data_IF_668547629607
#
_entry.id   IF_668547629607
#
_cell.length_a   1.000
_cell.length_b   1.000
_cell.length_c   1.000
_cell.angle_alpha   90.00
_cell.angle_beta   90.00
_cell.angle_gamma   90.00
#
_symmetry.space_group_name_H-M   'P 1'
#
loop_
_entity.id
_entity.type
_entity.pdbx_description
1 polymer ?
#
# COMPACT_ATOMS: atom_id res chain seq x y z
N UNK A 1 25.11 -1.68 -63.21
CA UNK A 1 25.05 -0.51 -64.34
C UNK A 1 25.54 0.82 -63.49
N UNK A 2 26.77 0.73 -64.59
CA UNK A 2 27.75 2.43 -64.39
C UNK A 2 27.76 3.37 -62.58
N UNK A 3 28.66 3.19 -62.00
CA UNK A 3 29.97 3.27 -62.27
C UNK A 3 30.39 4.49 -63.06
N UNK A 4 31.73 5.19 -62.10
CA UNK A 4 32.60 6.48 -61.45
C UNK A 4 32.83 7.38 -62.26
N UNK A 5 33.76 8.70 -61.60
CA UNK A 5 34.81 9.45 -62.04
C UNK A 5 34.80 10.37 -61.02
N UNK A 6 36.36 10.41 -60.54
CA UNK A 6 37.02 10.64 -60.57
C UNK A 6 37.50 12.18 -61.19
N UNK A 7 38.50 12.67 -60.16
CA UNK A 7 40.01 13.48 -60.98
C UNK A 7 40.03 15.01 -60.19
N UNK A 8 40.72 15.20 -59.09
CA UNK A 8 42.29 15.05 -59.36
C UNK A 8 43.20 16.70 -59.12
N UNK A 9 43.82 16.54 -58.51
CA UNK A 9 44.21 17.86 -58.12
C UNK A 9 45.51 18.97 -58.71
N UNK A 10 45.30 20.68 -58.25
CA UNK A 10 46.32 21.26 -58.98
C UNK A 10 47.15 22.01 -58.08
N UNK A 11 48.45 21.73 -58.16
CA UNK A 11 49.46 22.87 -57.43
C UNK A 11 49.87 23.77 -57.73
N UNK A 12 50.23 24.77 -56.67
CA UNK A 12 51.52 25.54 -56.77
C UNK A 12 51.45 26.88 -57.48
N UNK A 13 51.41 28.08 -56.65
CA UNK A 13 53.15 28.47 -56.65
C UNK A 13 53.37 29.89 -55.52
N UNK A 14 54.50 29.73 -54.96
CA UNK A 14 55.19 30.57 -54.03
C UNK A 14 55.39 31.60 -54.72
N UNK A 15 55.18 32.82 -53.96
CA UNK A 15 55.86 34.39 -54.43
C UNK A 15 56.12 34.86 -53.22
N UNK A 16 57.53 35.13 -52.88
CA UNK A 16 57.88 36.08 -51.25
C UNK A 16 57.64 37.46 -51.70
N UNK A 17 57.89 38.24 -50.75
CA UNK A 17 57.93 39.66 -50.63
C UNK A 17 57.67 40.30 -49.48
N UNK A 18 58.78 40.56 -48.89
CA UNK A 18 59.33 42.17 -48.40
C UNK A 18 58.86 42.32 -46.59
N UNK A 19 59.40 42.26 -46.13
CA UNK A 19 58.78 42.62 -44.51
C UNK A 19 58.90 44.55 -44.89
N UNK A 20 57.73 44.91 -43.50
CA UNK A 20 57.80 46.00 -42.68
C UNK A 20 57.36 45.82 -41.76
N UNK A 21 57.98 46.20 -40.47
CA UNK A 21 57.18 46.05 -38.88
C UNK A 21 56.81 47.21 -38.84
N UNK A 22 55.56 47.35 -38.26
CA UNK A 22 55.00 48.55 -37.27
C UNK A 22 54.28 47.56 -36.26
N UNK A 23 55.08 48.43 -35.46
CA UNK A 23 54.44 47.83 -34.04
C UNK A 23 53.35 49.29 -33.65
N UNK A 24 52.21 48.20 -33.27
CA UNK A 24 50.92 48.90 -32.78
C UNK A 24 50.62 48.03 -31.48
N UNK A 25 51.08 49.07 -30.11
CA UNK A 25 50.45 48.56 -29.12
C UNK A 25 49.35 48.64 -29.05
N UNK A 26 48.29 47.60 -28.52
CA UNK A 26 46.91 47.39 -28.72
C UNK A 26 46.80 47.01 -27.14
N UNK A 27 45.73 47.34 -26.19
CA UNK A 27 45.19 47.29 -24.93
C UNK A 27 45.32 45.63 -25.02
N UNK A 28 45.75 45.40 -23.78
CA UNK A 28 45.90 43.50 -23.04
C UNK A 28 44.20 43.75 -22.92
N UNK A 29 43.37 43.24 -22.95
CA UNK A 29 41.97 42.74 -22.76
C UNK A 29 42.17 41.88 -21.85
N UNK A 30 41.97 41.94 -20.40
CA UNK A 30 41.66 41.16 -19.59
C UNK A 30 40.43 40.45 -19.63
N UNK A 31 40.60 38.95 -20.07
CA UNK A 31 39.16 38.26 -19.81
C UNK A 31 39.15 37.85 -18.65
N UNK A 32 38.22 38.48 -17.89
CA UNK A 32 37.48 37.67 -16.38
C UNK A 32 36.74 37.15 -16.98
N UNK A 33 37.31 35.79 -17.09
CA UNK A 33 36.94 34.50 -16.56
C UNK A 33 36.13 34.34 -15.34
N UNK A 34 34.95 34.49 -15.49
CA UNK A 34 33.63 34.43 -14.18
C UNK A 34 33.83 32.88 -14.21
N UNK A 35 34.43 31.85 -13.75
CA UNK A 35 34.20 30.53 -12.79
C UNK A 35 32.98 30.85 -12.52
N UNK A 36 31.87 30.47 -13.37
CA UNK A 36 30.41 30.40 -13.10
C UNK A 36 30.44 28.82 -12.45
N UNK A 37 29.98 28.55 -10.78
CA UNK A 37 30.12 27.78 -9.99
C UNK A 37 28.97 26.92 -10.63
N UNK A 38 28.84 25.68 -11.31
CA UNK A 38 28.07 24.91 -12.01
C UNK A 38 27.82 24.80 -10.49
N UNK A 39 26.83 24.74 -9.94
CA UNK A 39 25.27 24.53 -8.89
C UNK A 39 25.58 23.02 -9.08
N UNK A 40 25.67 22.24 -8.37
CA UNK A 40 25.85 20.85 -8.36
C UNK A 40 23.86 20.93 -8.06
N UNK A 41 23.29 20.34 -9.15
CA UNK A 41 21.79 19.54 -8.85
C UNK A 41 21.59 18.84 -7.67
N UNK A 42 20.89 19.22 -6.83
CA UNK A 42 20.46 18.52 -5.34
C UNK A 42 20.11 17.06 -5.46
N UNK A 43 21.02 16.41 -4.71
CA UNK A 43 21.04 15.05 -4.48
C UNK A 43 19.72 14.44 -4.31
N UNK A 44 18.69 15.27 -3.78
CA UNK A 44 17.73 14.44 -2.66
C UNK A 44 16.75 15.52 -3.46
N UNK A 45 15.18 15.10 -3.58
CA UNK A 45 14.19 15.57 -4.19
C UNK A 45 13.32 15.94 -2.94
N UNK A 46 13.47 15.07 -1.76
CA UNK A 46 12.67 15.23 -0.44
C UNK A 46 13.65 15.01 0.79
N UNK A 47 13.48 15.46 1.40
CA UNK A 47 14.96 14.66 2.87
C UNK A 47 13.59 14.75 4.06
N UNK A 48 13.40 13.97 4.54
CA UNK A 48 12.31 13.61 5.49
C UNK A 48 13.47 13.83 7.33
N UNK A 49 13.69 14.58 7.73
CA UNK A 49 15.07 14.92 8.81
C UNK A 49 14.08 14.78 10.31
N UNK A 50 15.28 13.96 11.34
CA UNK A 50 14.89 13.69 11.95
C UNK A 50 13.71 13.07 13.01
N UNK A 51 13.32 12.43 12.07
CA UNK A 51 12.20 11.02 12.84
C UNK A 51 12.59 10.10 13.34
N UNK A 52 11.48 9.61 13.95
CA UNK A 52 12.25 7.42 14.83
C UNK A 52 11.62 7.03 13.41
N UNK A 53 12.44 6.14 12.69
CA UNK A 53 12.20 5.39 11.70
C UNK A 53 11.86 4.05 12.31
N UNK A 54 10.96 3.40 12.13
CA UNK A 54 10.73 2.07 12.62
C UNK A 54 10.82 1.13 10.85
N UNK A 55 10.78 0.61 10.72
CA UNK A 55 11.73 -0.69 9.42
C UNK A 55 11.72 -1.44 9.90
N UNK A 56 10.72 -2.92 10.18
CA UNK A 56 10.99 -4.21 10.46
C UNK A 56 11.92 -4.77 9.14
N UNK A 57 11.84 -4.45 8.05
CA UNK A 57 12.51 -5.42 6.73
C UNK A 57 14.36 -5.02 7.16
N UNK A 58 14.55 -3.61 7.57
CA UNK A 58 15.45 -3.47 7.33
C UNK A 58 16.13 -3.48 9.30
N UNK A 59 15.47 -3.58 9.67
CA UNK A 59 15.60 -3.53 11.43
C UNK A 59 16.17 -2.55 11.99
N UNK A 60 15.56 -1.23 11.28
CA UNK A 60 15.65 -0.11 11.81
C UNK A 60 14.53 0.38 12.53
N UNK A 61 15.26 0.77 13.99
CA UNK A 61 14.19 1.34 15.09
C UNK A 61 14.51 2.42 16.03
N UNK A 62 15.16 3.93 14.78
CA UNK A 62 16.27 4.86 15.32
C UNK A 62 15.37 6.07 14.91
N UNK A 63 15.84 7.21 16.02
CA UNK A 63 16.17 8.63 15.17
C UNK A 63 17.11 8.96 13.60
N UNK A 64 16.44 9.16 12.65
CA UNK A 64 17.36 8.95 11.33
C UNK A 64 16.36 9.85 10.46
N UNK A 65 17.46 10.01 9.26
CA UNK A 65 16.81 10.78 8.41
C UNK A 65 16.41 10.16 7.16
N UNK A 66 15.51 10.34 5.90
CA UNK A 66 15.50 9.71 5.16
C UNK A 66 15.14 10.44 3.66
N UNK A 67 15.91 10.22 2.89
CA UNK A 67 16.28 10.68 1.50
C UNK A 67 15.50 10.03 0.46
N UNK A 68 14.85 11.23 -0.36
CA UNK A 68 14.03 10.51 -1.45
C UNK A 68 14.62 10.98 -3.10
N UNK A 69 14.71 10.07 -3.75
CA UNK A 69 15.21 10.83 -4.94
C UNK A 69 14.27 10.27 -6.23
N UNK A 70 13.87 10.50 -7.02
CA UNK A 70 12.90 10.13 -8.52
C UNK A 70 12.59 9.48 -7.80
N UNK A 71 11.54 9.49 -6.77
CA UNK A 71 10.04 8.54 -6.66
C UNK A 71 10.44 7.55 -5.67
N UNK A 72 12.19 7.32 -5.51
CA UNK A 72 12.72 6.10 -4.46
C UNK A 72 13.54 6.60 -3.37
N UNK A 73 13.77 5.48 -2.26
CA UNK A 73 14.92 5.88 -1.28
C UNK A 73 16.27 5.84 -1.93
N UNK A 74 16.30 7.13 -1.70
CA UNK A 74 17.74 6.87 -1.88
C UNK A 74 19.06 6.73 -0.59
N UNK A 75 18.40 7.35 0.62
CA UNK A 75 19.14 6.61 1.41
C UNK A 75 18.30 7.46 2.94
N UNK A 76 18.56 6.08 3.92
CA UNK A 76 18.20 6.33 5.07
C UNK A 76 19.43 6.19 5.98
N UNK A 77 19.55 7.27 7.29
CA UNK A 77 20.79 7.51 8.14
C UNK A 77 20.79 8.60 8.93
N UNK A 78 21.43 8.94 9.41
CA UNK A 78 21.82 10.04 10.81
C UNK A 78 22.48 11.21 9.89
N UNK A 79 21.92 12.41 9.95
CA UNK A 79 22.97 13.76 9.73
C UNK A 79 22.88 13.66 8.36
N UNK A 80 22.17 13.60 7.50
CA UNK A 80 21.76 14.10 6.47
C UNK A 80 21.76 15.53 5.79
N UNK A 81 22.73 15.87 5.19
CA UNK A 81 22.77 17.64 4.93
C UNK A 81 21.29 18.53 4.04
N UNK A 82 20.64 19.08 4.89
CA UNK A 82 19.57 19.77 4.41
C UNK A 82 20.02 20.18 2.71
N UNK A 83 21.27 20.93 2.73
CA UNK A 83 21.32 21.47 1.64
C UNK A 83 21.45 20.92 0.24
N UNK A 84 21.12 19.43 0.81
CA UNK A 84 21.87 18.52 0.07
C UNK A 84 20.38 17.82 -0.91
N UNK A 85 18.99 18.76 -0.40
CA UNK A 85 17.80 18.48 -0.85
C UNK A 85 16.71 19.09 -1.44
N UNK A 86 16.04 19.38 -2.50
CA UNK A 86 14.95 20.14 -3.16
C UNK A 86 14.30 20.67 -1.64
N UNK A 87 13.59 19.83 -1.34
CA UNK A 87 12.56 19.79 0.27
C UNK A 87 12.98 19.04 1.34
N UNK A 88 13.05 19.87 2.33
CA UNK A 88 13.33 19.54 3.82
C UNK A 88 11.84 19.88 4.56
N UNK A 89 11.59 18.66 4.86
CA UNK A 89 10.29 18.88 6.31
C UNK A 89 11.04 17.92 7.22
N UNK A 90 11.04 18.99 8.59
CA UNK A 90 11.33 18.42 9.84
C UNK A 90 9.96 17.50 10.36
N UNK A 91 10.36 16.51 10.41
CA UNK A 91 9.69 15.00 11.28
C UNK A 91 9.89 14.47 12.28
N UNK A 92 10.77 15.99 13.30
CA UNK A 92 11.50 15.16 14.63
C UNK A 92 9.96 15.25 15.30
N UNK A 93 10.15 14.00 15.93
CA UNK A 93 8.90 13.80 17.17
C UNK A 93 8.23 12.80 16.62
N UNK A 94 7.96 12.79 15.38
CA UNK A 94 7.11 12.25 14.60
C UNK A 94 7.91 10.38 14.37
N UNK A 95 7.39 9.50 13.93
CA UNK A 95 7.52 7.86 13.93
C UNK A 95 7.25 7.99 11.74
N UNK A 96 8.64 7.50 11.26
CA UNK A 96 8.21 7.81 9.97
C UNK A 96 8.65 6.17 9.49
N UNK A 97 7.60 5.56 8.97
CA UNK A 97 7.42 4.12 8.46
C UNK A 97 7.23 3.61 7.34
N UNK A 98 7.46 3.07 6.04
CA UNK A 98 7.41 2.02 5.19
C UNK A 98 5.64 2.65 5.15
N UNK A 99 5.17 3.52 3.85
CA UNK A 99 3.79 3.04 3.34
C UNK A 99 2.96 1.98 3.41
N UNK A 100 1.81 2.14 4.07
CA UNK A 100 1.17 1.03 4.69
C UNK A 100 0.49 0.34 4.02
N UNK A 101 0.22 -0.70 4.27
CA UNK A 101 -0.85 -2.04 3.43
C UNK A 101 -1.78 -2.49 4.40
N UNK A 102 -2.71 -1.83 3.61
CA UNK A 102 -4.06 -3.03 4.18
C UNK A 102 -4.08 -4.10 3.27
N UNK A 103 -3.78 -5.07 3.99
CA UNK A 103 -4.22 -6.74 2.91
C UNK A 103 -5.67 -7.49 3.19
N UNK A 104 -6.43 -6.44 3.73
CA UNK A 104 -8.22 -6.65 3.02
C UNK A 104 -9.15 -6.00 3.10
N UNK A 105 -9.48 -5.29 2.03
CA UNK A 105 -10.17 -4.36 1.72
C UNK A 105 -11.35 -4.70 0.44
N UNK A 106 -12.44 -3.98 0.83
CA UNK A 106 -12.98 -3.93 -1.22
C UNK A 106 -13.17 -2.83 -1.45
N UNK A 107 -12.89 -2.51 -2.68
CA UNK A 107 -12.61 -1.82 -3.36
C UNK A 107 -13.25 -1.75 -4.69
N UNK A 108 -14.44 -2.59 -5.38
CA UNK A 108 -14.49 -2.73 -6.63
C UNK A 108 -15.78 -2.18 -6.92
N UNK A 109 -15.98 -0.64 -6.40
CA UNK A 109 -17.28 0.31 -6.33
C UNK A 109 -17.74 0.45 -7.73
N UNK A 110 -18.95 1.22 -7.65
CA UNK A 110 -19.34 1.84 -9.35
C UNK A 110 -19.98 0.87 -10.53
N UNK A 111 -19.84 -0.43 -9.70
CA UNK A 111 -20.96 -1.10 -10.82
C UNK A 111 -21.91 -1.06 -10.70
N UNK A 112 -22.88 -0.76 -10.14
CA UNK A 112 -24.40 -0.73 -9.97
C UNK A 112 -24.83 -1.76 -9.09
N UNK A 113 -24.02 -3.00 -8.58
CA UNK A 113 -24.76 -4.18 -8.54
C UNK A 113 -24.61 -3.49 -6.69
N UNK A 114 -26.16 -3.78 -6.29
CA UNK A 114 -26.38 -3.33 -4.89
C UNK A 114 -26.07 -4.60 -3.94
N UNK A 115 -25.84 -4.34 -2.76
CA UNK A 115 -25.55 -4.68 -1.34
C UNK A 115 -24.58 -5.94 -1.65
N UNK A 116 -23.24 -5.21 -2.82
CA UNK A 116 -22.37 -6.80 -2.86
C UNK A 116 -20.52 -5.86 -2.89
N UNK A 117 -20.50 -6.84 -2.67
CA UNK A 117 -18.89 -6.16 -2.37
C UNK A 117 -18.29 -5.74 -3.59
N UNK A 118 -18.57 -6.62 -4.60
CA UNK A 118 -18.11 -6.07 -6.27
C UNK A 118 -19.28 -5.02 -6.53
N UNK A 119 -19.70 -3.54 -5.80
CA UNK A 119 -20.73 -3.14 -6.06
C UNK A 119 -20.65 -1.78 -4.51
N UNK A 120 -21.76 -1.94 -4.24
CA UNK A 120 -22.51 -0.72 -3.41
C UNK A 120 -21.66 -0.69 -2.21
N UNK A 121 -21.14 -2.34 -1.47
CA UNK A 121 -20.47 -2.45 -0.41
C UNK A 121 -19.05 -2.09 -0.39
N UNK A 122 -18.35 -1.53 -1.60
CA UNK A 122 -17.06 -1.42 -1.63
C UNK A 122 -16.82 0.19 -1.82
N UNK A 123 -15.57 0.43 -1.31
CA UNK A 123 -15.18 2.50 -1.23
C UNK A 123 -14.39 2.32 -2.36
N UNK A 124 -14.76 4.01 -2.88
CA UNK A 124 -13.37 4.50 -3.49
C UNK A 124 -11.90 4.61 -2.83
N UNK A 125 -11.06 4.10 -3.40
CA UNK A 125 -9.49 3.38 -2.39
C UNK A 125 -8.90 5.00 -2.49
N UNK A 126 -9.02 6.13 -3.32
CA UNK A 126 -8.08 7.28 -2.69
C UNK A 126 -9.30 8.06 -2.18
N UNK A 127 -10.28 7.54 -1.77
CA UNK A 127 -11.14 8.43 -0.74
C UNK A 127 -10.23 7.90 0.91
N UNK A 128 -9.80 7.34 1.24
CA UNK A 128 -9.54 7.15 2.32
C UNK A 128 -8.28 6.40 2.95
N UNK A 129 -7.63 6.13 1.62
CA UNK A 129 -5.97 5.21 1.76
C UNK A 129 -5.24 6.85 2.32
N UNK A 130 -5.12 7.66 1.92
CA UNK A 130 -3.86 8.24 2.01
C UNK A 130 -3.86 8.83 3.54
N UNK A 131 -5.24 9.45 3.61
CA UNK A 131 -5.43 9.99 4.98
C UNK A 131 -5.17 9.23 6.23
N UNK A 132 -5.32 7.48 5.91
CA UNK A 132 -4.56 7.19 7.08
C UNK A 132 -3.49 6.34 6.78
N UNK A 133 -3.03 6.94 6.14
CA UNK A 133 -1.30 6.33 5.79
C UNK A 133 -1.10 5.09 4.91
N UNK A 134 -2.10 4.48 4.34
CA UNK A 134 -1.76 3.34 3.15
C UNK A 134 -2.13 3.98 2.07
N UNK A 135 -0.49 3.38 1.48
CA UNK A 135 -0.27 3.69 0.02
C UNK A 135 -0.52 2.17 -0.68
N UNK A 136 -0.79 0.60 0.16
CA UNK A 136 -1.27 -0.05 -0.69
C UNK A 136 -2.40 -0.83 -0.53
N UNK A 137 -2.92 -1.20 -1.37
CA UNK A 137 -4.29 -2.25 -0.54
C UNK A 137 -4.18 -3.18 -1.05
N UNK A 138 -4.75 -4.40 -0.64
CA UNK A 138 -5.46 -5.51 -1.06
C UNK A 138 -6.75 -5.96 -1.44
N UNK A 139 -7.30 -5.90 -2.56
CA UNK A 139 -8.85 -5.57 -2.74
C UNK A 139 -9.13 -7.39 -2.17
N UNK A 140 -9.83 -7.33 -1.51
CA UNK A 140 -9.68 -9.08 -0.87
C UNK A 140 -10.94 -10.08 -1.47
N UNK A 141 -11.24 -10.22 -3.20
CA UNK A 141 -11.91 -10.56 -3.81
C UNK A 141 -13.24 -10.35 -4.49
N UNK A 142 -13.27 -9.02 -4.15
CA UNK A 142 -14.32 -8.40 -4.62
C UNK A 142 -14.76 -8.70 -5.99
N UNK A 143 -13.80 -8.90 -7.55
CA UNK A 143 -13.92 -9.83 -8.61
C UNK A 143 -12.98 -10.65 -8.49
N UNK A 144 -13.42 -11.74 -9.17
CA UNK A 144 -13.69 -13.27 -9.92
C UNK A 144 -13.01 -12.96 -11.19
N UNK A 145 -12.50 -14.29 -12.00
CA UNK A 145 -11.89 -14.52 -12.99
C UNK A 145 -13.04 -14.27 -14.19
N UNK A 146 -14.06 -13.85 -13.98
CA UNK A 146 -15.39 -13.36 -14.91
C UNK A 146 -14.63 -12.34 -15.09
N UNK A 147 -14.95 -11.30 -14.48
CA UNK A 147 -15.28 -9.76 -14.20
C UNK A 147 -13.99 -8.88 -13.62
N UNK A 148 -12.56 -9.75 -13.19
CA UNK A 148 -11.38 -9.10 -13.19
C UNK A 148 -11.44 -7.96 -14.09
N UNK A 149 -11.03 -8.35 -15.32
CA UNK A 149 -10.79 -7.17 -16.34
C UNK A 149 -10.98 -5.64 -15.86
N UNK A 150 -13.05 -5.72 -15.95
CA UNK A 150 -13.56 -4.70 -15.32
C UNK A 150 -13.18 -4.00 -14.22
N UNK A 151 -12.78 -4.97 -13.14
CA UNK A 151 -12.23 -4.24 -12.17
C UNK A 151 -10.98 -3.37 -12.33
N UNK A 152 -10.31 -3.96 -13.45
CA UNK A 152 -8.88 -3.72 -13.13
C UNK A 152 -9.02 -2.03 -14.36
N UNK A 153 -9.76 -2.45 -15.33
CA UNK A 153 -10.30 -0.91 -16.03
C UNK A 153 -10.98 0.52 -15.21
N UNK A 154 -11.86 -0.07 -14.55
CA UNK A 154 -12.59 0.66 -13.72
C UNK A 154 -12.04 1.68 -12.50
N UNK A 155 -11.06 0.27 -11.86
CA UNK A 155 -10.95 0.43 -10.69
C UNK A 155 -9.23 0.91 -10.33
N UNK A 156 -8.31 0.01 -10.55
CA UNK A 156 -7.02 -0.16 -10.38
C UNK A 156 -6.30 0.82 -11.31
N UNK A 157 -5.64 0.89 -12.45
CA UNK A 157 -5.63 1.55 -13.94
C UNK A 157 -6.18 3.24 -13.33
N UNK A 158 -7.21 3.49 -12.38
CA UNK A 158 -7.46 4.80 -12.26
C UNK A 158 -7.13 5.67 -10.78
N UNK A 159 -6.91 4.61 -10.04
CA UNK A 159 -6.51 4.76 -8.65
C UNK A 159 -4.93 5.69 -8.31
N UNK A 160 -5.05 6.49 -7.56
CA UNK A 160 -3.64 6.34 -6.89
C UNK A 160 -2.84 5.29 -6.09
N UNK A 161 -3.57 5.22 -5.39
CA UNK A 161 -3.32 3.99 -4.27
C UNK A 161 -2.85 3.09 -5.20
N UNK A 162 -2.09 2.32 -4.81
CA UNK A 162 -1.61 0.87 -5.24
C UNK A 162 -2.58 -0.23 -4.89
N UNK A 163 -3.40 -0.84 -5.50
CA UNK A 163 -4.19 -1.82 -5.44
C UNK A 163 -3.51 -3.31 -6.69
N UNK A 164 -3.44 -3.78 -5.06
CA UNK A 164 -3.37 -5.25 -6.03
C UNK A 164 -4.65 -6.35 -5.30
N UNK A 165 -4.51 -7.51 -6.12
CA UNK A 165 -6.30 -8.00 -5.95
C UNK A 165 -5.51 -9.69 -5.62
N UNK A 166 -6.47 -10.01 -4.88
CA UNK A 166 -6.53 -11.81 -4.60
C UNK A 166 -8.11 -11.58 -5.15
N UNK A 167 -7.94 -12.64 -6.29
CA UNK A 167 -8.81 -13.14 -7.13
C UNK A 167 -10.01 -14.01 -6.66
N UNK A 168 -10.95 -13.89 -6.50
CA UNK A 168 -12.36 -14.91 -5.61
C UNK A 168 -12.11 -15.88 -6.67
N UNK A 169 -12.56 -17.14 -5.81
CA UNK A 169 -12.73 -18.65 -6.44
C UNK A 169 -13.97 -18.44 -7.38
N UNK A 170 -14.91 -17.50 -6.84
CA UNK A 170 -16.17 -17.44 -7.47
C UNK A 170 -15.73 -16.74 -8.79
N UNK A 171 -16.25 -17.56 -10.10
CA UNK A 171 -15.68 -16.65 -11.67
C UNK A 171 -16.72 -14.79 -10.97
N UNK A 172 -17.86 -14.97 -10.94
CA UNK A 172 -18.28 -13.11 -11.06
C UNK A 172 -18.09 -12.60 -9.60
N UNK A 173 -17.00 -12.81 -8.59
CA UNK A 173 -16.81 -12.35 -7.66
C UNK A 173 -17.36 -11.95 -6.51
N UNK A 174 -17.75 -11.59 -5.17
CA UNK A 174 -18.20 -11.26 -3.52
C UNK A 174 -19.63 -10.44 -4.49
N UNK A 175 -20.24 -11.04 -5.17
CA UNK A 175 -21.34 -10.54 -5.26
C UNK A 175 -22.55 -10.73 -4.32
N UNK A 176 -22.32 -11.29 -3.38
CA UNK A 176 -23.67 -11.49 -2.49
C UNK A 176 -23.77 -13.02 -2.19
N UNK A 177 -25.22 -13.33 -1.55
CA UNK A 177 -25.50 -14.82 -0.72
C UNK A 177 -25.58 -16.01 -2.11
N UNK A 178 -26.27 -15.62 -3.10
CA UNK A 178 -26.55 -16.80 -4.03
C UNK A 178 -25.52 -17.54 -4.81
N UNK A 179 -24.67 -16.06 -5.37
CA UNK A 179 -23.11 -16.04 -6.18
C UNK A 179 -22.41 -16.97 -5.77
N UNK A 180 -21.81 -16.54 -4.17
CA UNK A 180 -21.00 -17.31 -3.46
C UNK A 180 -21.13 -18.65 -2.55
N UNK A 181 -22.26 -19.02 -2.81
CA UNK A 181 -22.81 -20.75 -2.59
C UNK A 181 -22.87 -21.38 -3.86
N UNK A 182 -22.54 -20.82 -5.24
CA UNK A 182 -22.68 -21.32 -6.40
C UNK A 182 -21.64 -21.91 -6.34
N UNK A 183 -21.23 -23.47 -6.12
CA UNK A 183 -20.34 -24.29 -6.01
C UNK A 183 -19.61 -24.75 -7.44
N UNK A 184 -20.53 -24.41 -8.59
CA UNK A 184 -20.19 -24.86 -9.95
C UNK A 184 -19.46 -23.38 -11.30
N UNK A 185 -19.44 -22.39 -9.98
CA UNK A 185 -18.77 -21.10 -10.89
C UNK A 185 -17.32 -21.21 -9.86
N UNK A 186 -17.21 -22.33 -8.83
CA UNK A 186 -16.12 -21.94 -8.53
C UNK A 186 -14.91 -22.77 -9.23
N UNK A 187 -14.25 -22.76 -10.20
CA UNK A 187 -13.21 -23.04 -10.78
C UNK A 187 -11.94 -22.68 -10.74
N UNK A 188 -11.12 -23.99 -9.47
CA UNK A 188 -9.59 -22.81 -9.78
C UNK A 188 -8.49 -23.05 -10.72
N UNK A 189 -8.74 -23.50 -12.19
CA UNK A 189 -8.19 -23.53 -13.13
C UNK A 189 -8.47 -22.32 -14.13
N UNK A 190 -9.54 -21.78 -14.08
CA UNK A 190 -9.88 -20.86 -14.92
C UNK A 190 -9.44 -19.76 -13.67
N UNK A 191 -9.89 -19.95 -12.28
CA UNK A 191 -9.29 -18.54 -11.43
C UNK A 191 -7.56 -18.43 -11.49
N UNK A 192 -6.67 -19.52 -11.62
CA UNK A 192 -5.15 -19.69 -12.08
C UNK A 192 -4.83 -19.10 -13.16
N UNK A 193 -5.70 -19.49 -14.39
CA UNK A 193 -5.18 -18.84 -15.73
C UNK A 193 -5.17 -17.15 -15.71
N UNK A 194 -6.84 -16.78 -15.20
CA UNK A 194 -6.32 -15.36 -14.76
C UNK A 194 -5.65 -14.56 -14.32
N UNK A 195 -4.93 -15.38 -13.07
CA UNK A 195 -3.76 -15.18 -12.32
C UNK A 195 -2.63 -15.20 -12.93
N UNK A 196 -2.10 -15.88 -13.74
CA UNK A 196 -0.92 -15.85 -14.60
C UNK A 196 -1.45 -14.95 -15.61
N UNK A 197 -2.21 -14.44 -16.16
CA UNK A 197 -2.50 -13.04 -17.23
C UNK A 197 -1.60 -11.79 -16.38
N UNK A 198 -1.85 -11.76 -15.14
CA UNK A 198 -1.96 -10.14 -14.09
C UNK A 198 -0.70 -10.85 -13.35
N UNK A 199 0.41 -11.42 -13.62
CA UNK A 199 1.37 -11.69 -12.64
C UNK A 199 1.80 -10.58 -12.28
N UNK A 200 2.30 -10.21 -10.50
CA UNK A 200 1.71 -9.51 -9.71
C UNK A 200 1.43 -8.28 -9.41
N UNK A 201 -0.14 -8.60 -10.47
CA UNK A 201 -1.48 -8.07 -10.05
C UNK A 201 -2.14 -8.67 -9.02
N UNK A 202 -2.42 -9.99 -9.64
CA UNK A 202 -3.26 -10.74 -8.92
C UNK A 202 -2.28 -11.57 -7.94
N UNK A 203 -2.47 -11.44 -6.34
CA UNK A 203 -1.42 -11.22 -5.34
C UNK A 203 -1.86 -12.92 -4.58
N UNK A 204 -3.21 -13.15 -4.67
CA UNK A 204 -3.82 -14.20 -3.84
C UNK A 204 -5.11 -14.38 -4.63
N UNK A 205 -5.67 -15.82 -3.95
CA UNK A 205 -6.93 -16.62 -4.36
C UNK A 205 -8.03 -16.15 -2.77
N UNK A 206 -8.68 -15.41 -3.13
CA UNK A 206 -9.76 -15.43 -2.10
C UNK A 206 -11.43 -16.58 -1.88
N UNK A 207 -11.42 -16.92 -0.80
CA UNK A 207 -12.89 -17.89 -0.45
C UNK A 207 -13.27 -17.22 0.81
N UNK A 208 -14.87 -16.86 0.46
CA UNK A 208 -15.60 -16.20 1.85
C UNK A 208 -17.08 -16.31 1.72
N UNK A 209 -17.32 -16.79 3.00
CA UNK A 209 -18.70 -16.81 3.16
C UNK A 209 -19.66 -17.82 2.63
N UNK A 210 -18.98 -18.75 2.15
CA UNK A 210 -19.55 -20.59 2.07
C UNK A 210 -20.42 -20.74 3.34
N UNK A 211 -21.67 -20.92 2.67
CA UNK A 211 -22.48 -21.84 4.06
C UNK A 211 -22.62 -23.52 4.03
N UNK A 212 -22.54 -23.50 3.04
CA UNK A 212 -22.66 -25.05 2.63
C UNK A 212 -21.40 -26.49 3.18
N UNK A 213 -22.18 -27.37 3.02
CA UNK A 213 -20.97 -28.57 4.20
C UNK A 213 -19.60 -28.90 3.52
N UNK A 214 -19.77 -28.98 1.91
CA UNK A 214 -18.60 -29.04 0.82
C UNK A 214 -17.36 -28.37 1.17
N UNK A 215 -16.15 -29.23 0.87
CA UNK A 215 -14.62 -28.08 0.82
C UNK A 215 -14.65 -28.05 -0.52
N UNK A 216 -15.11 -27.94 -1.14
CA UNK A 216 -15.72 -27.16 -2.68
C UNK A 216 -14.71 -25.95 -2.94
N UNK A 217 -15.30 -24.76 -2.10
CA UNK A 217 -14.16 -23.41 -2.20
C UNK A 217 -12.97 -23.90 -1.97
N UNK A 218 -12.89 -24.30 -1.12
CA UNK A 218 -11.31 -24.10 -0.28
C UNK A 218 -10.40 -24.78 -1.56
N UNK A 219 -11.13 -26.23 -1.88
CA UNK A 219 -10.26 -26.86 -2.49
C UNK A 219 -9.87 -26.11 -4.09
N UNK A 220 -10.91 -26.04 -4.36
CA UNK A 220 -10.65 -24.85 -5.79
C UNK A 220 -9.70 -23.66 -5.53
N UNK A 221 -9.72 -22.76 -4.60
CA UNK A 221 -8.91 -21.96 -4.35
C UNK A 221 -7.91 -22.55 -3.99
N UNK A 222 -7.29 -23.52 -3.41
CA UNK A 222 -5.64 -24.26 -3.12
C UNK A 222 -5.39 -24.92 -4.51
N UNK A 223 -5.96 -25.29 -4.97
CA UNK A 223 -6.04 -25.53 -6.48
C UNK A 223 -5.52 -24.61 -7.42
N UNK A 224 -6.40 -23.30 -7.80
CA UNK A 224 -6.07 -22.35 -8.25
C UNK A 224 -4.53 -21.34 -7.28
N UNK A 225 -4.67 -21.41 -6.33
CA UNK A 225 -3.15 -20.77 -5.21
C UNK A 225 -2.01 -21.58 -5.71
N UNK A 226 -2.17 -22.75 -5.74
CA UNK A 226 -1.21 -23.81 -6.40
C UNK A 226 -0.50 -23.95 -7.55
N UNK A 227 -1.34 -23.18 -8.60
CA UNK A 227 -1.65 -23.45 -9.75
C UNK A 227 -0.40 -22.04 -10.82
N UNK A 228 -1.34 -20.78 -9.73
CA UNK A 228 -0.74 -19.82 -9.80
C UNK A 228 0.58 -19.47 -8.84
N UNK A 229 0.75 -20.20 -8.06
CA UNK A 229 2.07 -20.06 -7.33
C UNK A 229 2.07 -18.99 -6.51
N UNK A 230 0.35 -18.58 -6.03
CA UNK A 230 0.41 -17.85 -4.94
C UNK A 230 -0.50 -18.23 -3.59
N UNK A 231 -0.51 -17.15 -2.57
CA UNK A 231 -1.49 -17.65 -1.47
C UNK A 231 -2.97 -17.89 -1.63
N UNK A 232 -3.49 -18.64 -0.57
CA UNK A 232 -4.93 -18.51 -0.55
C UNK A 232 -5.39 -17.72 0.87
N UNK A 233 -6.13 -17.02 1.06
CA UNK A 233 -7.03 -16.42 1.66
C UNK A 233 -8.57 -16.97 2.42
N UNK A 234 -8.52 -17.25 3.65
CA UNK A 234 -9.77 -17.99 3.62
C UNK A 234 -10.70 -17.05 4.56
N UNK A 235 -11.72 -16.97 4.67
CA UNK A 235 -12.42 -16.21 5.57
C UNK A 235 -14.09 -17.41 5.00
N UNK A 236 -13.83 -17.98 6.10
CA UNK A 236 -14.74 -19.38 6.50
C UNK A 236 -16.00 -19.53 6.12
N UNK A 237 -16.80 -19.08 6.40
CA UNK A 237 -17.84 -19.05 6.46
C UNK A 237 -18.79 -19.31 7.09
N UNK A 238 -19.34 -20.14 7.42
CA UNK A 238 -19.82 -21.10 8.47
C UNK A 238 -19.29 -22.75 8.99
N UNK A 239 -19.34 -22.53 10.26
CA UNK A 239 -18.71 -24.02 10.87
C UNK A 239 -19.80 -24.83 10.62
N UNK A 240 -18.69 -25.99 10.13
CA UNK A 240 -19.68 -27.19 9.76
C UNK A 240 -18.95 -28.59 10.60
N UNK A 241 -19.87 -29.67 11.44
CA UNK A 241 -19.45 -30.74 11.92
C UNK A 241 -19.05 -31.28 10.38
N UNK A 242 -18.92 -31.46 9.24
CA UNK A 242 -18.41 -31.76 8.07
C UNK A 242 -17.35 -31.61 7.54
N UNK A 243 -17.27 -30.10 8.17
CA UNK A 243 -15.86 -28.90 7.54
C UNK A 243 -15.49 -27.90 8.64
N UNK A 244 -14.71 -28.75 9.76
CA UNK A 244 -14.45 -28.38 11.21
C UNK A 244 -13.73 -27.32 10.86
N UNK A 245 -13.15 -25.88 11.62
CA UNK A 245 -12.67 -25.28 11.00
C UNK A 245 -10.70 -25.89 11.72
N UNK A 246 -10.98 -26.61 12.24
CA UNK A 246 -9.45 -27.56 12.59
C UNK A 246 -8.97 -27.80 11.36
N UNK A 247 -9.82 -28.84 10.43
CA UNK A 247 -9.12 -29.30 9.65
C UNK A 247 -9.00 -28.33 8.72
N UNK A 248 -9.70 -27.73 8.31
CA UNK A 248 -9.07 -26.19 7.11
C UNK A 248 -7.68 -26.20 7.67
N UNK A 249 -7.26 -25.11 8.70
CA UNK A 249 -5.80 -24.73 9.37
C UNK A 249 -5.06 -26.16 9.48
N UNK A 250 -5.64 -27.46 9.66
CA UNK A 250 -4.54 -28.50 9.81
C UNK A 250 -4.31 -29.22 8.72
N UNK A 251 -5.41 -29.41 7.54
CA UNK A 251 -5.23 -30.35 6.27
C UNK A 251 -5.45 -30.09 5.05
N UNK A 252 -6.26 -28.52 5.09
CA UNK A 252 -6.66 -28.06 3.75
C UNK A 252 -5.96 -26.86 2.88
N UNK A 253 -5.14 -25.98 4.43
CA UNK A 253 -4.58 -24.82 3.67
C UNK A 253 -3.11 -25.26 3.61
N UNK A 254 -2.83 -24.54 2.72
CA UNK A 254 -1.10 -24.56 2.99
C UNK A 254 -0.30 -24.17 3.91
N UNK A 255 1.46 -24.29 3.76
CA UNK A 255 2.02 -23.20 4.60
C UNK A 255 1.93 -21.87 3.63
N UNK A 256 1.76 -20.82 3.77
CA UNK A 256 1.61 -19.69 3.78
C UNK A 256 0.80 -19.40 2.97
N UNK A 257 -0.78 -19.84 3.26
CA UNK A 257 -1.79 -19.40 3.42
C UNK A 257 -2.06 -19.04 4.24
N UNK A 258 -3.31 -17.89 4.08
CA UNK A 258 -3.64 -16.99 5.05
C UNK A 258 -5.08 -16.88 5.45
N UNK A 259 -5.32 -17.24 6.99
CA UNK A 259 -6.90 -17.29 7.92
C UNK A 259 -7.21 -15.72 8.49
N UNK A 260 -8.06 -14.85 7.40
CA UNK A 260 -8.44 -13.98 8.02
C UNK A 260 -9.57 -14.08 8.89
N UNK A 261 -10.05 -12.61 9.79
CA UNK A 261 -10.92 -12.56 10.86
C UNK A 261 -10.79 -13.45 11.99
N UNK A 262 -9.25 -13.30 12.60
CA UNK A 262 -8.63 -14.52 13.72
C UNK A 262 -9.49 -14.44 14.95
N UNK A 263 -10.08 -12.74 14.83
CA UNK A 263 -10.85 -12.78 16.24
C UNK A 263 -12.06 -12.94 16.27
N UNK A 264 -12.87 -13.07 15.40
CA UNK A 264 -13.88 -13.49 14.94
C UNK A 264 -14.95 -13.84 16.09
N UNK A 265 -14.91 -15.21 16.65
CA UNK A 265 -15.80 -15.45 17.28
C UNK A 265 -17.09 -15.77 16.83
N UNK A 266 -17.21 -16.12 15.73
CA UNK A 266 -18.29 -16.88 14.64
C UNK A 266 -17.57 -18.56 14.68
N UNK A 267 -16.54 -18.67 14.63
CA UNK A 267 -16.16 -20.42 14.77
C UNK A 267 -15.55 -20.79 15.79
N UNK A 268 -14.60 -21.77 16.02
CA UNK A 268 -13.69 -22.41 17.04
C UNK A 268 -12.36 -21.94 17.00
N UNK A 269 -11.95 -20.58 16.91
CA UNK A 269 -10.87 -19.97 16.82
C UNK A 269 -10.34 -19.88 18.28
N UNK A 270 -10.96 -20.25 19.59
CA UNK A 270 -11.22 -19.94 20.74
C UNK A 270 -10.94 -21.36 21.45
N UNK A 271 -9.79 -21.69 22.43
CA UNK A 271 -10.23 -23.09 23.34
C UNK A 271 -11.11 -22.14 24.70
N UNK A 272 -12.44 -22.47 24.84
CA UNK A 272 -13.52 -22.22 25.47
C UNK A 272 -12.99 -22.42 27.14
N UNK A 273 -11.93 -23.35 27.51
CA UNK A 273 -11.37 -23.68 28.72
C UNK A 273 -10.34 -22.82 28.93
N UNK A 274 -9.47 -22.15 28.58
CA UNK A 274 -8.27 -21.42 28.36
C UNK A 274 -8.22 -20.02 27.92
N UNK A 275 -9.49 -19.70 27.00
CA UNK A 275 -9.41 -18.52 26.38
C UNK A 275 -8.69 -18.05 25.49
N UNK A 276 -7.44 -18.84 25.45
CA UNK A 276 -6.54 -19.35 24.35
C UNK A 276 -6.57 -19.57 22.91
N UNK A 277 -5.26 -19.66 21.99
CA UNK A 277 -5.83 -19.94 21.03
C UNK A 277 -6.57 -21.32 20.79
N UNK A 278 -7.26 -21.77 19.92
CA UNK A 278 -7.96 -23.28 19.64
C UNK A 278 -6.57 -23.82 19.58
N UNK A 279 -6.59 -25.58 19.72
CA UNK A 279 -5.29 -26.71 18.89
C UNK A 279 -5.33 -26.36 17.68
N UNK A 280 -6.46 -25.91 16.76
CA UNK A 280 -6.17 -25.75 15.38
C UNK A 280 -5.49 -24.38 15.13
N UNK A 281 -5.72 -23.51 15.62
CA UNK A 281 -4.93 -22.31 15.70
C UNK A 281 -2.98 -22.24 15.86
N UNK A 282 -2.99 -23.18 16.67
CA UNK A 282 -1.93 -23.24 17.51
C UNK A 282 -1.15 -24.34 16.18
N UNK A 283 -1.80 -25.81 15.84
CA UNK A 283 -1.23 -26.27 15.18
C UNK A 283 -0.62 -25.76 13.46
N UNK A 284 -2.17 -24.83 12.93
CA UNK A 284 -1.89 -24.09 11.64
C UNK A 284 -0.55 -23.55 11.81
N UNK A 285 -0.54 -22.61 12.44
CA UNK A 285 0.71 -21.48 13.29
C UNK A 285 2.01 -22.50 12.45
N UNK A 286 2.11 -23.54 13.65
CA UNK A 286 3.01 -24.12 13.37
C UNK A 286 3.65 -25.05 11.89
N UNK A 287 2.57 -25.06 11.38
CA UNK A 287 2.80 -25.47 9.87
C UNK A 287 2.87 -23.96 8.68
N UNK A 288 3.03 -23.25 9.46
CA UNK A 288 3.10 -22.06 8.45
C UNK A 288 2.28 -21.09 7.72
N UNK A 289 0.81 -21.12 8.53
CA UNK A 289 0.17 -20.31 8.13
C UNK A 289 0.24 -19.17 8.88
N UNK A 290 -0.54 -18.11 7.94
CA UNK A 290 -0.64 -16.88 8.48
C UNK A 290 -2.26 -16.49 9.15
N UNK A 291 -2.80 -15.69 10.26
CA UNK A 291 -3.33 -15.18 10.75
C UNK A 291 -3.71 -13.97 10.80
N UNK A 292 -4.98 -13.16 9.90
CA UNK A 292 -4.81 -12.24 9.17
C UNK A 292 -6.30 -11.28 10.36
N UNK A 293 -5.99 -10.36 10.86
CA UNK A 293 -7.43 -10.05 11.92
C UNK A 293 -8.38 -9.32 11.14
N UNK A 294 -8.29 -8.81 9.64
CA UNK A 294 -9.32 -8.74 8.72
C UNK A 294 -10.62 -7.81 9.80
N UNK A 295 -10.64 -6.65 10.58
CA UNK A 295 -11.25 -6.46 11.71
C UNK A 295 -12.81 -6.29 11.48
N UNK A 296 -13.38 -5.88 10.10
CA UNK A 296 -14.54 -5.88 9.69
C UNK A 296 -15.16 -5.19 10.17
N UNK A 297 -16.94 -5.41 9.76
CA UNK A 297 -17.71 -4.78 10.50
C UNK A 297 -18.53 -5.89 11.86
N UNK A 298 -18.19 -7.51 11.63
CA UNK A 298 -19.07 -8.08 12.38
C UNK A 298 -17.54 -9.03 12.71
N UNK A 299 -16.18 -9.06 12.84
CA UNK A 299 -15.34 -9.94 12.91
C UNK A 299 -14.08 -9.98 13.78
N UNK A 300 -14.51 -9.41 14.75
CA UNK A 300 -13.68 -8.61 16.25
C UNK A 300 -13.59 -8.77 17.25
N UNK A 301 -13.61 -9.18 18.37
CA UNK A 301 -13.92 -9.09 19.66
C UNK A 301 -13.03 -9.36 20.72
N UNK A 302 -13.63 -7.80 21.55
CA UNK A 302 -12.29 -7.77 22.74
C UNK A 302 -12.27 -9.50 24.00
N UNK A 303 -13.25 -10.03 23.74
CA UNK A 303 -13.21 -10.98 24.24
C UNK A 303 -12.19 -12.72 23.80
N UNK A 304 -12.11 -12.63 22.46
CA UNK A 304 -11.17 -13.15 21.60
C UNK A 304 -9.46 -12.81 21.83
N UNK A 305 -9.66 -11.52 21.20
CA UNK A 305 -8.45 -10.82 21.46
C UNK A 305 -7.57 -10.73 22.20
N UNK A 306 -8.02 -10.05 23.41
CA UNK A 306 -7.32 -9.47 24.31
C UNK A 306 -6.80 -10.95 25.49
N UNK A 307 -7.40 -12.42 25.69
CA UNK A 307 -6.66 -13.42 26.26
C UNK A 307 -5.99 -14.52 24.96
N UNK A 308 -6.39 -13.87 24.10
CA UNK A 308 -5.25 -14.61 22.74
C UNK A 308 -3.96 -13.87 22.55
N UNK A 309 -4.39 -12.78 22.82
CA UNK A 309 -2.62 -11.70 22.82
C UNK A 309 -1.68 -11.96 23.96
N UNK A 310 -2.53 -11.96 25.09
CA UNK A 310 -1.90 -12.21 26.45
C UNK A 310 -1.52 -13.31 26.50
N UNK A 311 -1.85 -14.60 26.07
CA UNK A 311 -1.02 -15.93 25.62
C UNK A 311 -0.17 -16.28 24.61
N UNK A 312 -0.02 -14.61 24.22
CA UNK A 312 1.32 -15.01 22.54
C UNK A 312 0.89 -14.81 21.14
N UNK A 313 -0.83 -15.13 21.12
CA UNK A 313 -1.00 -15.69 19.94
C UNK A 313 -1.48 -14.21 19.02
N UNK A 314 -0.35 -13.54 18.46
CA UNK A 314 -0.76 -11.94 18.03
C UNK A 314 -1.28 -12.31 16.51
N UNK A 315 -2.05 -11.44 16.01
CA UNK A 315 -1.59 -11.38 14.47
C UNK A 315 -0.46 -11.68 13.83
N UNK A 316 -0.50 -12.22 12.23
CA UNK A 316 0.46 -12.06 11.51
C UNK A 316 0.50 -10.51 10.57
N UNK A 317 -0.48 -10.24 10.24
CA UNK A 317 -1.19 -9.15 9.83
C UNK A 317 -2.47 -8.28 10.13
N UNK A 318 -2.03 -6.89 10.06
CA UNK A 318 -2.96 -6.31 10.75
C UNK A 318 -4.18 -5.62 9.16
N UNK A 319 -5.43 -5.97 9.31
CA UNK A 319 -5.66 -5.26 8.12
C UNK A 319 -7.51 -4.82 8.51
N UNK A 320 -7.93 -4.34 7.45
CA UNK A 320 -9.37 -3.75 8.02
C UNK A 320 -10.26 -4.64 7.27
N UNK A 321 -10.32 -5.08 6.57
CA UNK A 321 -11.39 -5.71 5.65
C UNK A 321 -12.54 -4.26 5.59
N UNK A 322 -12.15 -3.50 5.44
CA UNK A 322 -12.58 -2.22 4.98
C UNK A 322 -13.87 -1.70 3.98
N UNK A 323 -14.86 -1.82 4.43
CA UNK A 323 -16.21 -1.39 2.78
C UNK A 323 -17.30 -0.60 3.79
N UNK A 324 -18.22 -0.04 3.38
CA UNK A 324 -18.79 0.94 3.64
C UNK A 324 -19.52 1.02 5.10
N UNK A 325 -19.83 -0.16 5.17
CA UNK A 325 -20.44 -1.40 6.62
C UNK A 325 -19.27 -0.51 7.87
N UNK A 326 -18.18 -1.21 7.05
CA UNK A 326 -17.01 -1.31 8.48
C UNK A 326 -16.42 -0.04 8.86
N UNK A 327 -16.39 1.35 7.62
CA UNK A 327 -16.00 2.54 7.92
C UNK A 327 -16.68 3.04 8.93
N UNK A 328 -17.87 3.22 9.20
CA UNK A 328 -18.38 3.53 10.26
C UNK A 328 -19.19 2.92 11.19
N UNK A 329 -18.74 1.49 11.68
CA UNK A 329 -18.09 0.69 12.81
C UNK A 329 -16.88 0.67 13.97
N UNK A 330 -16.94 -0.52 14.34
CA UNK A 330 -15.49 -0.36 14.96
C UNK A 330 -14.44 -0.42 14.45
N UNK A 331 -14.47 -0.30 13.36
CA UNK A 331 -13.00 -0.44 12.50
C UNK A 331 -12.46 0.75 12.34
N UNK A 332 -13.42 1.69 11.14
CA UNK A 332 -13.09 2.65 10.86
C UNK A 332 -12.28 3.11 9.83
N UNK A 333 -10.76 2.60 10.47
CA UNK A 333 -9.78 2.84 9.17
C UNK A 333 -8.40 1.76 9.82
N UNK A 334 -7.35 1.47 9.61
CA UNK A 334 -6.51 0.54 9.80
C UNK A 334 -5.42 1.31 10.91
N UNK A 335 -5.45 2.86 11.25
CA UNK A 335 -5.04 3.16 12.34
C UNK A 335 -5.74 2.78 13.66
N UNK A 336 -6.72 3.21 13.38
CA UNK A 336 -7.83 2.13 14.76
C UNK A 336 -7.27 1.57 14.63
N UNK A 337 -7.54 0.71 13.73
CA UNK A 337 -7.36 -0.72 14.52
C UNK A 337 -6.11 -1.43 15.23
N UNK A 338 -4.98 -0.63 14.63
CA UNK A 338 -3.39 -0.54 14.84
C UNK A 338 -3.50 -0.18 16.51
N UNK A 339 -4.20 0.95 17.09
CA UNK A 339 -4.34 1.90 18.24
C UNK A 339 -5.26 0.84 19.03
N UNK A 340 -6.43 0.59 18.62
CA UNK A 340 -6.83 -0.58 19.58
C UNK A 340 -6.23 -2.24 19.82
N UNK A 341 -5.51 -2.46 18.73
CA UNK A 341 -4.31 -3.56 19.31
C UNK A 341 -3.06 -3.02 19.85
N UNK A 342 -2.95 -2.04 20.11
CA UNK A 342 -1.75 -1.30 20.90
C UNK A 342 -2.23 -1.35 22.41
N UNK A 343 -3.67 -0.70 22.45
CA UNK A 343 -4.49 -0.65 23.61
C UNK A 343 -4.53 -1.88 24.88
N UNK A 344 -4.34 -3.03 24.14
CA UNK A 344 -4.49 -4.29 24.49
C UNK A 344 -3.36 -5.31 24.60
N UNK A 345 -2.53 -4.74 24.20
CA UNK A 345 -0.74 -5.42 24.61
C UNK A 345 0.05 -5.29 23.51
N UNK A 346 0.10 -5.27 22.57
CA UNK A 346 0.81 -5.32 21.28
C UNK A 346 1.95 -3.68 21.22
N UNK A 347 3.09 -4.02 20.78
CA UNK A 347 3.87 -3.21 20.85
C UNK A 347 3.91 -2.04 19.49
N UNK A 348 4.17 -1.03 19.66
CA UNK A 348 4.47 0.04 17.57
C UNK A 348 4.83 -0.49 16.89
N UNK A 349 6.14 -1.00 17.47
CA UNK A 349 6.73 -1.90 16.59
C UNK A 349 6.36 -3.21 15.63
N UNK A 350 5.62 -3.84 16.62
CA UNK A 350 4.77 -4.83 16.32
C UNK A 350 3.73 -4.71 15.13
N UNK A 351 2.99 -3.64 15.60
CA UNK A 351 1.86 -3.29 14.52
C UNK A 351 2.13 -2.27 12.83
N UNK A 352 3.20 -1.99 13.28
CA UNK A 352 4.14 -1.09 12.43
C UNK A 352 4.68 -2.21 11.45
N UNK A 353 5.11 -3.38 12.13
CA UNK A 353 5.68 -4.70 11.25
C UNK A 353 4.03 -5.28 10.33
N UNK A 354 3.25 -5.62 11.33
CA UNK A 354 1.91 -5.96 10.85
C UNK A 354 1.50 -5.55 9.60
N UNK A 355 1.98 -4.30 9.59
CA UNK A 355 0.70 -3.41 8.80
C UNK A 355 2.09 -2.47 7.58
N UNK A 356 3.25 -3.16 7.26
CA UNK A 356 4.29 -3.25 6.16
C UNK A 356 5.08 -4.14 5.60
N UNK A 357 5.86 -4.68 6.35
CA UNK A 357 6.91 -5.71 5.69
C UNK A 357 6.11 -7.02 5.86
N UNK A 358 5.26 -7.70 6.98
CA UNK A 358 4.45 -8.91 7.16
C UNK A 358 3.58 -9.05 5.91
N UNK A 359 2.76 -7.84 5.64
CA UNK A 359 1.69 -8.22 4.82
C UNK A 359 2.47 -8.61 2.78
N UNK A 360 3.57 -7.42 2.89
CA UNK A 360 4.27 -7.31 1.90
C UNK A 360 4.50 -8.84 1.77
N UNK A 361 5.66 -9.54 2.59
CA UNK A 361 6.10 -11.05 2.65
C UNK A 361 4.61 -11.78 2.73
N UNK A 362 3.34 -11.83 3.01
CA UNK A 362 2.27 -12.77 3.24
C UNK A 362 2.11 -12.25 1.27
N UNK A 363 1.97 -11.45 0.84
CA UNK A 363 1.71 -12.01 -0.92
C UNK A 363 2.97 -12.04 -1.71
N UNK A 364 3.97 -11.89 -1.00
CA UNK A 364 4.99 -12.26 -1.34
C UNK A 364 5.11 -11.31 -2.86
N UNK A 365 5.43 -10.03 -2.27
CA UNK A 365 6.03 -8.54 -2.51
C UNK A 365 7.13 -8.18 -1.40
N UNK A 366 7.91 -8.64 -1.38
CA UNK A 366 9.00 -8.00 -0.17
C UNK A 366 9.87 -6.82 -0.75
N UNK A 367 9.26 -6.30 -2.05
CA UNK A 367 10.32 -4.98 -2.68
C UNK A 367 8.78 -3.66 -2.21
N UNK A 368 7.80 -4.03 -1.51
CA UNK A 368 6.66 -3.50 -0.46
C UNK A 368 7.17 -3.46 0.63
N UNK A 369 6.68 -2.28 1.64
CA UNK A 369 6.68 -2.33 2.92
C UNK A 369 7.83 -2.09 3.82
N UNK A 370 8.95 -1.08 3.34
CA UNK A 370 10.03 -1.52 3.44
C UNK A 370 11.16 0.11 2.98
N UNK A 371 12.29 0.54 3.50
CA UNK A 371 12.60 1.56 3.06
C UNK A 371 14.15 1.36 2.96
N UNK A 372 13.92 0.47 2.16
CA UNK A 372 15.42 -0.05 1.09
C UNK A 372 16.31 0.45 0.50
N UNK A 373 17.41 0.81 0.25
CA UNK A 373 17.62 2.05 -0.70
C UNK A 373 17.21 1.48 -2.24
N UNK A 374 16.88 2.55 -3.12
CA UNK A 374 16.06 1.75 -4.58
C UNK A 374 14.48 1.19 -4.06
N UNK A 375 14.49 1.07 -3.16
CA UNK A 375 13.00 0.80 -2.71
C UNK A 375 12.04 2.26 -3.33
N UNK A 376 10.62 1.81 -3.93
CA UNK A 376 9.91 2.68 -4.22
C UNK A 376 9.29 3.77 -3.08
N UNK A 377 9.45 5.06 -3.26
CA UNK A 377 9.14 6.07 -1.94
C UNK A 377 7.86 5.56 -1.56
N UNK A 378 7.42 5.02 -1.21
CA UNK A 378 5.94 4.52 -0.31
C UNK A 378 6.14 5.04 1.47
N UNK A 379 6.02 5.98 2.22
CA UNK A 379 6.33 6.51 3.63
C UNK A 379 5.03 6.86 4.02
N UNK A 380 5.07 6.25 5.18
CA UNK A 380 3.92 7.22 6.44
C UNK A 380 4.44 8.03 7.76
N UNK A 381 4.40 8.80 8.09
CA UNK A 381 4.65 9.68 9.16
C UNK A 381 3.69 9.55 9.90
N UNK A 382 3.46 9.59 11.33
CA UNK A 382 2.60 8.90 12.07
C UNK A 382 3.07 9.55 13.08
N UNK A 383 2.01 10.65 13.93
CA UNK A 383 2.24 10.75 15.59
C UNK A 383 1.49 9.85 16.14
N UNK A 384 1.89 9.51 17.28
CA UNK A 384 1.70 8.95 18.07
C UNK A 384 0.94 9.66 19.76
N UNK A 385 -0.55 10.06 19.55
CA UNK A 385 -0.57 10.99 20.31
C UNK A 385 -1.04 10.43 21.44
N UNK A 386 -0.77 11.17 22.76
CA UNK A 386 -0.88 10.68 23.96
C UNK A 386 -2.53 11.50 24.75
N UNK A 387 -3.24 10.48 25.34
CA UNK A 387 -4.33 11.18 25.85
C UNK A 387 -5.35 9.98 26.27
N UNK A 388 -6.70 9.94 26.42
CA UNK A 388 -7.78 9.16 26.88
C UNK A 388 -8.58 8.63 25.78
N UNK A 389 -8.44 7.11 25.25
CA UNK A 389 -9.28 6.69 24.07
C UNK A 389 -9.78 5.50 24.03
N UNK A 390 -11.07 5.66 23.41
CA UNK A 390 -12.37 4.61 23.79
C UNK A 390 -12.14 3.55 22.32
N UNK A 391 -11.92 2.32 22.36
CA UNK A 391 -11.68 1.82 20.74
C UNK A 391 -13.49 0.63 21.15
N UNK A 392 -13.90 0.53 20.04
CA UNK A 392 -15.28 -0.17 20.43
C UNK A 392 -14.84 -1.74 19.51
N UNK A 393 -15.51 -2.90 20.05
CA UNK A 393 -15.52 -3.78 18.60
C UNK A 393 -16.71 -4.28 18.26
N UNK A 394 -17.03 -5.35 17.53
CA UNK A 394 -18.74 -5.68 16.98
C UNK A 394 -19.47 -6.05 17.81
N UNK A 395 -19.50 -6.16 18.77
CA UNK A 395 -20.54 -6.27 19.88
C UNK A 395 -20.81 -5.40 20.81
N UNK A 396 -20.06 -4.01 20.84
CA UNK A 396 -20.07 -3.01 21.09
C UNK A 396 -19.49 -3.16 22.73
N UNK A 397 -18.30 -4.19 22.66
CA UNK A 397 -17.51 -4.10 23.91
C UNK A 397 -16.34 -2.88 23.71
N UNK A 398 -15.73 -2.26 24.53
CA UNK A 398 -14.88 -1.21 24.88
C UNK A 398 -13.68 -1.64 25.97
N UNK A 399 -12.63 -1.20 25.28
CA UNK A 399 -11.40 -1.01 25.75
C UNK A 399 -10.68 0.54 25.65
N UNK A 400 -9.70 0.78 26.92
CA UNK A 400 -9.46 2.02 26.95
C UNK A 400 -8.18 2.12 26.63
N UNK A 401 -7.43 2.76 25.75
CA UNK A 401 -6.21 3.27 26.01
C UNK A 401 -5.83 4.38 25.72
N UNK A 402 -4.22 4.50 25.78
CA UNK A 402 -3.64 5.71 26.59
C UNK A 402 -2.84 6.57 24.86
N UNK A 403 -2.77 5.88 24.21
CA UNK A 403 -1.91 6.39 22.52
C UNK A 403 -3.31 5.97 21.48
N UNK A 404 -2.80 6.77 20.50
CA UNK A 404 -4.05 6.78 19.31
C UNK A 404 -2.77 7.10 18.04
N UNK A 405 -2.74 6.18 17.17
CA UNK A 405 -1.82 6.74 16.08
C UNK A 405 -2.79 7.59 14.73
N UNK A 406 -2.15 8.37 14.40
CA UNK A 406 -2.46 9.59 13.31
C UNK A 406 -1.65 9.55 12.29
N UNK A 407 -2.06 9.35 11.07
CA UNK A 407 -1.33 9.95 9.81
C UNK A 407 -1.04 11.58 10.03
N UNK A 408 0.20 11.75 9.39
CA UNK A 408 0.43 13.37 9.76
C UNK A 408 0.73 13.32 8.09
N UNK A 409 1.29 12.44 7.75
CA UNK A 409 2.39 12.94 5.86
C UNK A 409 1.82 11.40 5.01
N UNK A 410 1.75 11.54 4.25
CA UNK A 410 1.53 9.93 3.35
C UNK A 410 2.56 10.53 2.05
N UNK A 411 3.53 9.74 1.81
CA UNK A 411 4.32 9.71 0.74
C UNK A 411 3.65 8.73 -0.23
N UNK A 412 3.15 8.77 -1.63
CA UNK A 412 3.55 7.74 -2.38
C UNK A 412 4.37 8.23 -3.68
N UNK A 413 4.81 6.98 -4.12
CA UNK A 413 6.12 6.97 -5.12
C UNK A 413 6.65 8.23 -5.06
N UNK A 414 7.37 8.55 -3.84
CA UNK A 414 8.09 10.18 -3.58
C UNK A 414 7.39 11.04 -3.72
N UNK A 415 5.53 11.45 -3.69
CA UNK A 415 5.08 12.61 -3.88
C UNK A 415 4.57 12.42 -2.65
N UNK A 416 4.49 13.34 -2.24
CA UNK A 416 3.35 14.21 -0.89
C UNK A 416 1.70 14.07 -1.45
N UNK A 417 0.96 13.20 -0.81
CA UNK A 417 -0.62 12.52 -1.21
C UNK A 417 -1.18 13.16 -0.01
N UNK A 418 -0.98 12.80 1.27
CA UNK A 418 -1.68 13.74 2.51
C UNK A 418 -0.85 14.21 2.81
N UNK A 419 -1.32 15.47 3.44
CA UNK A 419 -0.50 16.47 4.94
C UNK A 419 -1.65 17.04 5.90
N UNK A 420 -1.56 16.24 6.86
CA UNK A 420 -2.45 16.76 7.80
C UNK A 420 -2.85 18.41 8.47
N UNK A 421 -1.20 18.60 8.30
CA UNK A 421 -1.13 19.71 9.91
C UNK A 421 0.01 20.82 8.57
N UNK A 422 0.14 20.96 7.44
CA UNK A 422 0.64 21.55 6.89
C UNK A 422 2.37 21.25 6.89
N UNK A 423 2.83 20.06 7.17
CA UNK A 423 4.23 20.20 7.42
C UNK A 423 5.20 20.43 6.08
N UNK A 424 4.33 20.12 4.98
CA UNK A 424 5.24 20.79 3.65
C UNK A 424 5.11 21.84 3.25
N UNK A 425 3.66 22.80 3.84
CA UNK A 425 3.20 24.45 3.77
C UNK A 425 4.47 25.59 4.25
N UNK A 426 4.47 26.57 3.12
CA UNK A 426 5.20 27.25 3.60
C UNK A 426 4.30 28.34 4.64
N UNK A 427 4.45 28.94 5.23
CA UNK A 427 3.77 30.07 6.00
C UNK A 427 2.68 31.18 5.06
N UNK A 428 1.86 31.57 5.36
CA UNK A 428 1.00 32.04 4.82
C UNK A 428 1.64 33.18 4.02
N UNK A 429 2.42 34.27 5.04
CA UNK A 429 3.24 35.62 5.00
C UNK A 429 4.58 35.33 4.03
N UNK A 430 4.41 34.03 3.65
CA UNK A 430 5.94 33.63 2.95
C UNK A 430 5.68 33.92 1.53
N UNK A 431 6.70 34.37 0.73
CA UNK A 431 6.20 34.54 -0.93
C UNK A 431 5.91 33.21 -1.10
N UNK A 432 4.31 33.08 -2.17
CA UNK A 432 3.78 31.86 -2.47
C UNK A 432 4.35 31.90 -3.97
N UNK A 433 5.00 31.01 -4.37
CA UNK A 433 4.98 30.42 -5.60
C UNK A 433 3.76 30.70 -6.46
N UNK A 434 3.90 30.69 -7.90
CA UNK A 434 2.43 30.55 -8.96
C UNK A 434 1.82 29.27 -8.70
N UNK A 435 1.05 29.46 -7.91
CA UNK A 435 -0.34 28.07 -7.45
C UNK A 435 -0.51 27.19 -9.20
N UNK A 436 -0.85 28.64 -10.12
CA UNK A 436 -0.95 28.06 -11.14
C UNK A 436 0.08 27.22 -12.30
N UNK A 437 1.60 27.42 -12.00
CA UNK A 437 2.56 25.91 -11.99
C UNK A 437 2.93 25.01 -11.61
N UNK A 438 2.19 25.11 -10.35
CA UNK A 438 2.52 23.82 -9.00
C UNK A 438 2.13 22.71 -9.70
N UNK A 439 2.41 21.64 -9.75
CA UNK A 439 2.34 20.34 -10.66
C UNK A 439 1.22 19.56 -10.68
N UNK A 440 1.02 19.45 -8.98
CA UNK A 440 0.25 19.49 -7.53
C UNK A 440 -1.18 19.59 -8.23
N UNK A 441 -1.35 20.83 -9.12
CA UNK A 441 -2.56 21.04 -10.09
C UNK A 441 -2.97 21.17 -11.19
N UNK A 442 -1.27 20.63 -12.29
CA UNK A 442 -1.69 20.09 -13.07
C UNK A 442 -1.79 18.74 -13.47
N UNK A 443 -1.59 17.93 -12.63
CA UNK A 443 -1.88 16.24 -12.30
C UNK A 443 -2.92 16.42 -11.98
N UNK A 444 -4.15 16.82 -11.31
CA UNK A 444 -5.32 16.60 -11.33
C UNK A 444 -5.97 16.65 -12.93
N UNK A 445 -7.15 15.12 -13.25
CA UNK A 445 -7.69 16.12 -14.72
C UNK A 445 -8.16 16.98 -14.30
N UNK A 446 -8.29 18.16 -15.18
CA UNK A 446 -9.04 19.27 -15.06
C UNK A 446 -10.38 19.09 -14.97
N UNK A 447 -11.25 19.59 -13.74
CA UNK A 447 -12.45 19.83 -14.21
C UNK A 447 -13.37 19.89 -15.30
N UNK A 448 -13.90 19.07 -15.84
CA UNK A 448 -14.71 19.14 -17.19
C UNK A 448 -15.16 20.90 -17.29
N UNK A 449 -15.39 21.42 -16.23
CA UNK A 449 -15.96 22.80 -16.14
C UNK A 449 -14.96 23.71 -16.00
N UNK A 450 -14.26 24.40 -16.88
CA UNK A 450 -13.39 25.08 -16.92
C UNK A 450 -14.60 26.31 -16.77
N UNK A 451 -14.16 27.40 -15.56
CA UNK A 451 -14.92 28.56 -15.35
C UNK A 451 -14.51 29.58 -16.97
N UNK A 452 -15.89 29.58 -17.77
CA UNK A 452 -15.77 30.02 -18.73
C UNK A 452 -17.05 29.48 -19.63
N UNK A 453 -17.17 28.26 -18.99
CA UNK A 453 -18.12 26.91 -20.24
C UNK A 453 -19.90 27.22 -19.95
N UNK A 454 -19.99 27.96 -19.08
CA UNK A 454 -21.21 28.57 -19.02
C UNK A 454 -21.46 29.50 -19.82
N UNK A 455 -21.85 28.97 -20.58
CA UNK A 455 -22.82 29.84 -21.66
C UNK A 455 -23.96 29.70 -21.18
N UNK A 456 -25.02 30.88 -20.76
CA UNK A 456 -26.03 31.28 -20.18
C UNK A 456 -26.82 31.00 -21.69
N UNK A 457 -27.30 29.74 -21.52
CA UNK A 457 -28.39 29.90 -22.59
C UNK A 457 -29.77 30.76 -21.95
N UNK A 458 -29.92 31.87 -22.50
CA UNK A 458 -31.59 32.73 -22.39
C UNK A 458 -32.66 31.96 -23.30
#
# INVERSE_FOLDING_TARGET
MFGPNEHGPIRSRYVAGGAVRRLIAGPALAFLVASASAQSLPAYDLLLRGGHVIDAKNHIDAIVDVAIKDGHIARVGPGLNSGDAIKTIDVRGLYVTPGLIDLHVHVYNGTGERRSYAGDLSVPPDGFTFRSGVTTVIDAGCSGWRNFEDFKDRIIDRSNTRILAMLNIVGSGMRGDRYEQNTFDMDGELTAKMAARYPGLIVGIKTAHFLGPEWTPVEQAVIAGTRANIPVMVDFGADRPTRPLYDLLTKKLRPGDIYTHMYSGLRQEQDPRTLGPSKGFVEGRARGLYFDTGTGGGSFKFSLAVPMIQQGFKPDSISTDLHVGSMNSATKDILNVASKLIAIGLTLQEVVADMTAHPAQEIRHDELGNLSMGAIADITVLSLQKGRFGFTDMVNGRVEGTEKLVAELTIKDGKIVYDLNGLEALPWNAPQGDITQDSRWTSFPRSPFQPGDVTTHH
#
